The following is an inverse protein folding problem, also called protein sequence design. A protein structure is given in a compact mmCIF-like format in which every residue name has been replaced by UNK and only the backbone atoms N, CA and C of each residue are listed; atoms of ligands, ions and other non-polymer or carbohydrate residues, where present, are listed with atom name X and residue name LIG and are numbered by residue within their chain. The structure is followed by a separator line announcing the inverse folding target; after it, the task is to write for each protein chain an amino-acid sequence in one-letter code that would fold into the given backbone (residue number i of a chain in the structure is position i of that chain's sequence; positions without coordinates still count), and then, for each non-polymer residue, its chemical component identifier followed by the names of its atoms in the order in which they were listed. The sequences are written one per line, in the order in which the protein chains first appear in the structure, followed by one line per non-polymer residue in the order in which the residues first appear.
data_IF_967447208277
#
_entry.id   IF_967447208277
#
_cell.length_a   1.000
_cell.length_b   1.000
_cell.length_c   1.000
_cell.angle_alpha   90.00
_cell.angle_beta   90.00
_cell.angle_gamma   90.00
#
_symmetry.space_group_name_H-M   'P 1'
#
loop_
_entity.id
_entity.type
_entity.pdbx_description
1 polymer ?
#
# COMPACT_ATOMS: atom_id res chain seq x y z
N UNK A 1 6.15 14.66 10.34
CA UNK A 1 4.93 13.93 10.59
C UNK A 1 3.42 15.48 10.91
N UNK A 2 3.48 16.49 11.43
CA UNK A 2 2.84 17.11 11.74
C UNK A 2 1.70 17.29 10.05
N UNK A 3 2.51 17.61 9.11
CA UNK A 3 2.07 17.82 7.84
C UNK A 3 1.24 16.65 7.56
N UNK A 4 1.27 15.40 7.53
CA UNK A 4 0.72 14.14 7.12
C UNK A 4 -0.82 14.72 7.99
N UNK A 5 -0.73 14.64 9.65
CA UNK A 5 -1.91 14.77 10.42
C UNK A 5 -2.82 15.75 9.55
N UNK A 6 -2.08 16.84 9.38
CA UNK A 6 -2.50 18.07 8.64
C UNK A 6 -3.14 18.23 7.40
N UNK A 7 -3.01 16.95 6.51
CA UNK A 7 -3.54 16.77 5.46
C UNK A 7 -4.34 15.75 5.54
N UNK A 8 -4.44 14.66 6.82
CA UNK A 8 -5.81 13.92 6.75
C UNK A 8 -6.74 14.82 8.01
N UNK A 9 -6.59 15.73 8.19
CA UNK A 9 -7.54 16.74 9.49
C UNK A 9 -8.70 17.58 7.96
N UNK A 10 -7.77 18.14 6.80
CA UNK A 10 -7.95 18.44 5.90
C UNK A 10 -9.22 17.73 5.11
N UNK A 11 -9.32 16.61 5.13
CA UNK A 11 -9.52 15.54 4.37
C UNK A 11 -11.08 14.85 5.46
N UNK A 12 -11.06 15.86 6.13
CA UNK A 12 -11.98 15.00 7.04
C UNK A 12 -12.02 13.70 7.77
N UNK A 13 -10.45 13.37 8.01
CA UNK A 13 -10.32 11.79 8.86
C UNK A 13 -11.15 11.95 10.26
N UNK A 14 -11.82 11.16 10.65
CA UNK A 14 -12.44 10.84 12.09
C UNK A 14 -12.08 11.31 13.16
N UNK A 15 -12.66 11.40 13.71
CA UNK A 15 -11.98 12.11 15.74
C UNK A 15 -11.07 11.42 15.67
N UNK A 16 -11.39 9.47 15.86
CA UNK A 16 -10.83 8.61 16.33
C UNK A 16 -9.47 8.44 15.78
N UNK A 17 -9.44 8.40 14.14
CA UNK A 17 -7.88 8.47 13.74
C UNK A 17 -7.22 9.96 14.23
N UNK A 18 -7.98 10.96 13.54
CA UNK A 18 -7.23 11.83 13.72
C UNK A 18 -6.47 11.92 15.59
N UNK A 19 -6.90 11.72 16.55
CA UNK A 19 -6.24 11.46 18.16
C UNK A 19 -5.30 10.19 18.06
N UNK A 20 -5.60 8.80 17.45
CA UNK A 20 -4.63 7.87 17.42
C UNK A 20 -3.42 8.86 16.69
N UNK A 21 -3.36 9.52 15.39
CA UNK A 21 -2.32 10.11 14.87
C UNK A 21 -1.45 10.69 15.83
N UNK A 22 -2.30 11.92 16.55
CA UNK A 22 -1.88 12.92 17.21
C UNK A 22 -0.90 12.31 18.35
N UNK A 23 -1.63 11.27 18.78
CA UNK A 23 -1.00 10.25 20.41
C UNK A 23 0.23 9.81 19.87
N UNK A 24 0.33 9.00 18.27
CA UNK A 24 1.64 8.22 17.94
C UNK A 24 1.98 8.97 16.78
N UNK A 25 2.78 9.84 16.73
CA UNK A 25 3.83 10.07 15.80
C UNK A 25 4.63 9.85 14.89
N UNK A 26 4.73 8.56 15.02
CA UNK A 26 5.90 8.28 14.05
C UNK A 26 5.60 7.13 12.68
N UNK A 27 6.20 7.23 12.02
CA UNK A 27 6.44 6.67 10.50
C UNK A 27 5.64 5.41 10.58
N UNK A 28 5.97 4.54 11.07
CA UNK A 28 5.87 2.74 11.36
C UNK A 28 4.50 2.81 11.76
N UNK A 29 3.66 3.71 12.98
CA UNK A 29 2.19 3.74 13.35
C UNK A 29 1.46 4.66 11.97
N UNK A 30 2.06 5.15 11.67
CA UNK A 30 0.80 6.06 10.38
C UNK A 30 0.74 4.71 8.76
N UNK A 31 2.11 3.91 8.58
CA UNK A 31 2.09 3.36 7.46
C UNK A 31 1.06 1.97 8.37
N UNK A 32 0.88 1.42 9.56
CA UNK A 32 0.13 0.58 9.72
C UNK A 32 -1.38 0.93 10.15
N UNK A 33 -1.73 2.29 10.43
CA UNK A 33 -2.61 2.96 10.74
C UNK A 33 -4.05 3.23 9.08
N UNK A 34 -2.37 3.27 8.09
CA UNK A 34 -2.76 3.50 6.38
C UNK A 34 -3.44 1.97 6.05
N UNK A 35 -2.87 0.94 6.67
CA UNK A 35 -3.68 -0.54 6.03
C UNK A 35 -4.35 -1.21 6.86
N UNK A 36 -5.00 -0.45 7.89
CA UNK A 36 -6.30 -0.48 8.59
C UNK A 36 -7.57 0.33 8.23
N UNK A 37 -6.67 1.23 7.70
CA UNK A 37 -7.83 2.35 6.86
C UNK A 37 -7.49 2.92 5.40
N UNK A 38 -7.23 1.60 4.76
CA UNK A 38 -6.81 1.79 3.33
C UNK A 38 -8.20 2.00 2.52
N UNK A 39 -9.48 1.49 2.60
CA UNK A 39 -10.76 2.02 1.93
C UNK A 39 -10.91 3.75 1.85
N UNK A 40 -10.56 4.27 3.19
CA UNK A 40 -10.79 5.90 3.56
C UNK A 40 -9.56 6.69 2.45
N UNK A 41 -8.07 5.66 2.76
CA UNK A 41 -6.68 6.56 2.49
C UNK A 41 -7.43 6.43 0.68
N UNK A 42 -7.55 5.28 0.16
CA UNK A 42 -7.67 5.14 -1.08
C UNK A 42 -8.73 6.25 -2.05
N UNK A 43 -9.84 6.04 -1.48
CA UNK A 43 -11.08 7.39 -1.74
C UNK A 43 -10.67 8.52 -1.70
N UNK A 44 -9.97 8.59 -0.54
CA UNK A 44 -9.07 10.29 -0.42
C UNK A 44 -8.04 10.42 -0.78
N UNK A 45 -7.14 9.44 -1.71
CA UNK A 45 -6.35 9.67 -2.53
C UNK A 45 -5.19 10.09 -1.56
N UNK A 46 -4.72 9.81 -0.16
CA UNK A 46 -4.40 9.74 1.26
C UNK A 46 -2.95 8.32 1.69
N UNK A 47 -1.94 8.54 1.87
CA UNK A 47 -1.14 10.30 1.39
C UNK A 47 -0.92 10.53 0.10
N UNK A 48 -0.76 11.91 0.36
CA UNK A 48 -0.83 12.58 -0.86
C UNK A 48 0.56 12.41 -1.98
N UNK A 49 0.94 12.18 -3.33
CA UNK A 49 2.30 12.50 -3.71
C UNK A 49 3.21 12.99 -3.27
N UNK A 50 3.23 14.63 -3.42
CA UNK A 50 3.68 14.92 -2.73
C UNK A 50 4.41 14.76 -1.34
N UNK A 51 3.48 14.44 -0.25
CA UNK A 51 3.73 14.16 1.18
C UNK A 51 4.50 12.89 0.88
N UNK A 52 4.59 11.33 0.46
CA UNK A 52 5.09 11.02 0.72
C UNK A 52 6.67 10.80 -0.53
N UNK A 53 6.63 11.74 -1.35
CA UNK A 53 7.94 12.08 -2.09
C UNK A 53 8.99 13.34 -0.71
N UNK A 54 7.95 13.43 0.10
CA UNK A 54 8.67 14.19 1.66
C UNK A 54 9.38 13.12 2.58
N UNK A 55 8.43 11.96 2.50
CA UNK A 55 9.03 11.38 3.48
C UNK A 55 9.42 9.29 2.74
N UNK A 56 10.03 9.95 0.83
CA UNK A 56 10.92 8.83 0.51
C UNK A 56 11.93 8.62 1.35
N UNK A 57 12.27 7.07 1.38
CA UNK A 57 12.91 6.15 2.09
C UNK A 57 12.54 6.34 3.49
N UNK A 58 11.48 6.77 4.61
CA UNK A 58 11.34 6.54 5.79
C UNK A 58 10.19 5.23 5.59
N UNK A 59 9.33 5.44 4.64
CA UNK A 59 7.78 4.82 4.42
C UNK A 59 8.13 3.66 3.60
N UNK A 60 9.41 3.18 3.47
CA UNK A 60 9.75 1.67 2.30
C UNK A 60 9.47 0.38 3.28
N UNK A 61 10.51 0.72 4.39
CA UNK A 61 10.44 -0.54 5.60
C UNK A 61 9.06 -0.73 6.06
N UNK A 62 8.06 0.12 6.12
CA UNK A 62 6.96 0.01 6.84
C UNK A 62 5.58 -0.27 5.21
N UNK A 63 6.25 -0.51 4.15
CA UNK A 63 5.20 -1.03 3.13
C UNK A 63 4.99 0.10 2.07
N UNK A 64 4.84 0.99 2.56
CA UNK A 64 4.29 2.39 1.48
C UNK A 64 5.76 2.25 0.74
N UNK A 65 5.69 2.74 -0.75
CA UNK A 65 6.58 2.80 -1.87
C UNK A 65 6.27 3.63 -2.96
N UNK A 66 6.87 4.78 -2.99
CA UNK A 66 6.53 6.15 -4.09
C UNK A 66 7.69 5.53 -4.92
N UNK A 67 6.82 6.03 -6.69
CA UNK A 67 8.11 5.30 -7.63
C UNK A 67 9.41 4.61 -7.46
N UNK A 68 8.82 3.14 -7.02
CA UNK A 68 9.98 1.87 -6.67
C UNK A 68 10.18 1.05 -8.02
N UNK A 69 11.05 0.91 -8.16
CA UNK A 69 11.71 -0.55 -9.40
C UNK A 69 12.04 -1.71 -8.61
N UNK A 70 11.70 -2.47 -8.26
CA UNK A 70 12.34 -3.60 -8.14
C UNK A 70 11.53 -4.79 -7.68
N UNK A 71 12.11 -5.93 -7.29
CA UNK A 71 11.50 -7.16 -6.53
C UNK A 71 11.55 -7.24 -5.21
N UNK A 72 10.24 -7.26 -4.27
CA UNK A 72 10.06 -7.81 -2.99
C UNK A 72 9.33 -9.07 -3.07
N UNK A 73 9.75 -9.61 -1.57
CA UNK A 73 9.42 -11.25 -1.46
C UNK A 73 8.81 -10.92 -0.18
N UNK A 74 7.66 -11.71 -0.19
CA UNK A 74 6.89 -12.86 1.14
C UNK A 74 6.54 -11.02 1.77
N UNK A 75 6.19 -10.61 1.77
CA UNK A 75 5.37 -9.31 2.25
C UNK A 75 4.18 -8.92 2.31
N UNK A 76 3.32 -8.80 3.82
CA UNK A 76 1.77 -9.30 3.56
C UNK A 76 0.91 -7.79 3.71
N UNK A 77 2.08 -6.60 3.69
CA UNK A 77 1.36 -5.17 3.29
C UNK A 77 2.13 -4.31 2.47
N UNK A 78 1.79 -3.91 1.49
CA UNK A 78 2.22 -3.30 0.31
C UNK A 78 0.97 -2.31 -0.27
N UNK A 79 1.85 -1.30 -0.32
CA UNK A 79 1.31 0.05 -0.94
C UNK A 79 2.45 0.56 -2.31
N UNK A 80 1.35 0.77 -3.42
CA UNK A 80 2.79 1.41 -4.16
C UNK A 80 1.86 2.51 -4.79
N UNK A 81 2.77 4.07 -5.29
CA UNK A 81 2.24 5.27 -5.65
C UNK A 81 3.11 5.47 -6.60
N UNK A 82 2.40 6.21 -7.54
CA UNK A 82 3.07 7.54 -8.49
C UNK A 82 3.26 6.45 -9.44
N UNK A 83 4.72 6.19 -10.04
CA UNK A 83 5.06 5.01 -11.02
C UNK A 83 5.78 4.09 -11.10
N UNK A 84 5.21 3.25 -9.94
CA UNK A 84 6.70 2.05 -9.20
C UNK A 84 6.01 1.13 -10.67
N UNK A 85 7.42 0.49 -10.73
CA UNK A 85 7.20 -0.93 -11.36
C UNK A 85 7.93 -1.82 -10.57
N UNK A 86 6.89 -2.95 -10.22
CA UNK A 86 7.74 -3.92 -9.13
C UNK A 86 7.19 -5.36 -9.28
N UNK A 87 8.27 -6.21 -8.99
CA UNK A 87 7.52 -7.48 -8.99
C UNK A 87 7.52 -7.82 -7.37
N UNK A 88 6.42 -9.02 -7.30
CA UNK A 88 6.09 -8.88 -5.95
C UNK A 88 6.54 -10.88 -6.33
N UNK A 89 7.06 -11.62 -5.57
CA UNK A 89 6.86 -12.38 -5.18
C UNK A 89 6.61 -13.41 -3.89
N UNK A 90 5.56 -14.08 -3.81
CA UNK A 90 4.84 -14.71 -2.82
C UNK A 90 4.98 -16.13 -2.54
N UNK A 91 5.95 -16.91 -2.21
CA UNK A 91 6.40 -18.69 -2.41
C UNK A 91 6.10 -19.53 -0.69
N UNK A 92 5.18 -19.15 -0.06
CA UNK A 92 4.79 -19.56 1.37
C UNK A 92 3.61 -19.14 1.44
N UNK A 93 2.76 -20.40 2.61
CA UNK A 93 1.84 -19.85 2.45
C UNK A 93 1.53 -18.41 3.46
N UNK A 94 0.87 -17.41 3.33
CA UNK A 94 0.59 -16.30 3.83
C UNK A 94 -0.50 -15.51 3.66
N UNK A 95 -0.96 -14.67 4.15
CA UNK A 95 -1.96 -13.79 3.63
C UNK A 95 -1.71 -12.59 3.13
N UNK A 96 -1.58 -11.77 2.17
CA UNK A 96 -1.00 -10.66 2.20
C UNK A 96 -2.41 -9.57 1.35
N UNK A 97 -1.96 -8.08 1.90
CA UNK A 97 -2.75 -6.83 1.23
C UNK A 97 -1.73 -6.36 0.51
N UNK A 98 -1.98 -6.52 -0.76
CA UNK A 98 -1.20 -5.25 -1.86
C UNK A 98 -2.24 -4.20 -2.73
N UNK A 99 -2.36 -2.42 -2.19
CA UNK A 99 -2.88 -1.75 -2.92
C UNK A 99 -1.47 -1.23 -4.00
N UNK A 100 -2.12 -1.07 -5.23
CA UNK A 100 -1.46 -0.75 -6.29
C UNK A 100 -2.53 0.59 -7.19
N UNK A 101 -1.35 1.93 -7.27
CA UNK A 101 -2.19 2.85 -7.35
C UNK A 101 -1.54 4.02 -8.70
N UNK A 102 -2.14 4.91 -8.63
CA UNK A 102 -1.83 5.79 -9.62
C UNK A 102 -1.53 5.29 -11.27
N UNK A 103 0.18 5.40 -11.45
CA UNK A 103 0.62 5.10 -12.99
C UNK A 103 1.49 3.47 -12.96
N UNK A 104 1.31 3.14 -11.60
CA UNK A 104 2.24 1.75 -11.54
C UNK A 104 1.69 0.60 -11.71
N UNK A 105 2.97 -0.52 -11.72
CA UNK A 105 2.52 -1.55 -13.05
C UNK A 105 3.24 -2.56 -12.04
N UNK A 106 2.67 -3.87 -11.52
CA UNK A 106 3.27 -5.04 -10.73
C UNK A 106 2.83 -6.03 -11.79
N UNK A 107 4.43 -7.28 -11.20
CA UNK A 107 3.89 -8.63 -11.91
C UNK A 107 3.71 -8.97 -10.30
N UNK A 108 2.25 -10.05 -10.46
CA UNK A 108 2.94 -10.97 -8.95
C UNK A 108 2.56 -11.96 -9.29
N UNK A 109 3.63 -12.92 -8.47
CA UNK A 109 4.06 -14.31 -8.69
C UNK A 109 3.70 -15.18 -7.19
N UNK A 110 2.97 -15.85 -7.83
CA UNK A 110 2.02 -16.42 -6.12
C UNK A 110 1.98 -17.92 -6.33
N UNK A 111 2.84 -18.13 -5.25
CA UNK A 111 2.97 -19.84 -5.03
C UNK A 111 2.55 -20.88 -3.77
N UNK A 112 2.52 -22.32 -3.54
CA UNK A 112 2.71 -22.49 -2.34
C UNK A 112 1.77 -22.20 -1.40
N UNK A 113 0.14 -21.83 -1.90
CA UNK A 113 -0.96 -21.63 -1.02
C UNK A 113 -1.05 -19.98 -0.45
N UNK A 114 -0.25 -18.94 -0.66
CA UNK A 114 -0.39 -17.46 -0.73
C UNK A 114 -1.10 -17.52 -1.29
N UNK A 115 -2.35 -16.41 -0.37
CA UNK A 115 -3.49 -15.86 -0.54
C UNK A 115 -3.16 -14.28 -0.48
N UNK A 116 -3.45 -13.79 -1.55
CA UNK A 116 -3.37 -12.19 -1.89
C UNK A 116 -4.89 -11.26 -2.67
N UNK A 117 -4.61 -10.65 -1.62
CA UNK A 117 -5.74 -9.45 -2.48
C UNK A 117 -5.07 -7.98 -2.65
N UNK A 118 -5.48 -7.74 -3.95
CA UNK A 118 -5.08 -6.65 -4.76
C UNK A 118 -6.33 -5.96 -4.92
N UNK A 119 -5.70 -4.39 -4.35
CA UNK A 119 -6.58 -3.30 -4.76
C UNK A 119 -6.02 -2.82 -6.13
N UNK A 120 -6.40 -2.06 -6.97
CA UNK A 120 -6.07 -1.86 -8.37
C UNK A 120 -7.21 -0.40 -8.41
N UNK A 121 -6.29 0.80 -8.14
CA UNK A 121 -6.56 1.90 -8.46
C UNK A 121 -6.55 3.32 -9.79
N UNK A 122 -6.68 3.76 -10.39
CA UNK A 122 -6.46 4.65 -11.19
C UNK A 122 -6.45 3.81 -12.32
N UNK A 123 -4.87 4.03 -13.27
CA UNK A 123 -4.51 3.58 -14.26
C UNK A 123 -3.59 2.55 -14.04
N UNK A 124 -2.84 2.06 -12.45
CA UNK A 124 -2.32 0.65 -12.28
C UNK A 124 -3.08 -0.54 -13.45
N UNK A 125 -1.66 -1.11 -13.17
CA UNK A 125 -1.58 -2.37 -14.12
C UNK A 125 -0.90 -3.31 -13.40
N UNK A 126 -2.17 -4.44 -13.78
CA UNK A 126 -1.21 -5.68 -12.76
C UNK A 126 -1.41 -7.33 -13.78
N UNK A 127 -0.24 -8.15 -13.56
CA UNK A 127 -0.02 -9.10 -14.22
C UNK A 127 -0.05 -10.31 -13.34
N UNK A 128 -0.84 -11.26 -13.45
CA UNK A 128 -0.86 -12.66 -12.33
C UNK A 128 0.14 -13.48 -13.05
N UNK A 129 1.08 -13.96 -12.06
CA UNK A 129 1.60 -15.77 -12.85
C UNK A 129 1.44 -16.72 -10.93
N UNK A 130 0.44 -17.33 -11.03
CA UNK A 130 0.51 -17.85 -9.75
C UNK A 130 0.18 -19.69 -9.71
N UNK A 131 0.75 -20.62 -9.44
CA UNK A 131 0.13 -22.20 -9.39
C UNK A 131 -1.02 -22.41 -8.54
N UNK A 132 -1.43 -23.69 -9.36
CA UNK A 132 -2.82 -23.87 -8.38
C UNK A 132 -3.18 -23.53 -7.47
N UNK A 133 -2.29 -23.66 -6.33
CA UNK A 133 -2.85 -24.24 -4.77
C UNK A 133 -2.74 -22.18 -4.60
N UNK A 134 -1.78 -21.21 -5.00
CA UNK A 134 -2.69 -19.87 -4.56
C UNK A 134 -3.46 -19.34 -4.83
N UNK A 135 -4.33 -18.35 -4.19
CA UNK A 135 -5.54 -17.41 -4.44
C UNK A 135 -5.04 -15.78 -4.59
N UNK A 136 -5.62 -15.34 -5.40
CA UNK A 136 -5.10 -14.10 -6.02
C UNK A 136 -6.35 -13.39 -6.34
N UNK A 137 -7.26 -12.30 -5.03
CA UNK A 137 -8.78 -11.57 -5.22
C UNK A 137 -8.35 -10.50 -5.69
N UNK A 138 -8.77 -10.10 -7.09
CA UNK A 138 -7.96 -8.56 -7.08
C UNK A 138 -9.70 -8.10 -7.51
N UNK A 139 -9.88 -6.64 -6.96
CA UNK A 139 -10.53 -5.62 -6.79
C UNK A 139 -10.10 -4.09 -7.87
N UNK A 140 -10.93 -3.52 -8.70
CA UNK A 140 -10.46 -2.86 -8.91
C UNK A 140 -11.58 -1.56 -8.74
N UNK A 141 -11.11 -0.28 -8.09
CA UNK A 141 -11.65 0.72 -7.42
C UNK A 141 -11.59 1.76 -7.93
#
# INVERSE_FOLDING_TARGET
MKDIIQKAEELNICHEWQNKMLKHQDMKYFCEMYFKGDDWAMEHDFPTLPLLQKYKGQTEEHGLYLDYKGTIKNKPHLAFFGSSNIVLEYDNFQVALVNIRHQSKAKIIAKNYAIITINILDNAEVEIEKDPTAKVFIYKK
#
